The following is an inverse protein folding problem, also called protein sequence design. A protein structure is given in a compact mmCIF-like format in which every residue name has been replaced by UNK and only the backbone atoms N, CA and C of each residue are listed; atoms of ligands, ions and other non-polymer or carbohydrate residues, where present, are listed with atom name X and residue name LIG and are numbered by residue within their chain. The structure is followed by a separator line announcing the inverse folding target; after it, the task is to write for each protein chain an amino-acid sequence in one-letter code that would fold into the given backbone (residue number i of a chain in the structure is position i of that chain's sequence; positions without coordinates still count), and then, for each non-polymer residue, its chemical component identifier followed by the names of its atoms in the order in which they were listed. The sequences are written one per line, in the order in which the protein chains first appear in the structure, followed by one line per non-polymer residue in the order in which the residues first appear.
data_IF_062468988283
#
_entry.id   IF_062468988283
#
_cell.length_a   1.000
_cell.length_b   1.000
_cell.length_c   1.000
_cell.angle_alpha   90.00
_cell.angle_beta   90.00
_cell.angle_gamma   90.00
#
_symmetry.space_group_name_H-M   'P 1'
#
loop_
_entity.id
_entity.type
_entity.pdbx_description
1 polymer ?
#
# COMPACT_ATOMS: atom_id res chain seq x y z
N UNK A 1 2.06 -14.29 -16.69
CA UNK A 1 1.59 -14.29 -15.25
C UNK A 1 2.38 -14.99 -14.54
N UNK A 2 2.43 -14.52 -13.12
CA UNK A 2 3.45 -14.85 -11.93
C UNK A 2 2.65 -15.04 -10.93
N UNK A 3 2.97 -16.09 -9.91
CA UNK A 3 2.75 -15.93 -8.03
C UNK A 3 3.84 -15.29 -7.96
N UNK A 4 3.21 -14.23 -6.92
CA UNK A 4 4.20 -13.43 -5.78
C UNK A 4 3.78 -13.87 -4.32
N UNK A 5 5.10 -14.26 -3.79
CA UNK A 5 4.71 -14.94 -2.48
C UNK A 5 4.59 -13.63 -1.67
N UNK A 6 3.30 -13.61 -0.74
CA UNK A 6 2.91 -12.73 0.46
C UNK A 6 2.86 -13.52 1.91
N UNK A 7 3.74 -14.74 1.89
CA UNK A 7 3.45 -15.42 3.39
C UNK A 7 4.38 -14.50 4.61
N UNK A 8 5.58 -13.77 4.02
CA UNK A 8 6.20 -12.78 5.13
C UNK A 8 4.92 -11.49 5.57
N UNK A 9 4.07 -10.68 4.22
CA UNK A 9 3.22 -10.27 4.66
C UNK A 9 2.49 -10.10 6.08
N UNK A 10 2.18 -9.08 6.62
CA UNK A 10 1.51 -9.23 8.24
C UNK A 10 0.23 -9.03 7.78
N UNK A 11 -0.71 -9.72 8.19
CA UNK A 11 -2.18 -9.93 7.88
C UNK A 11 -3.17 -9.91 8.89
N UNK A 12 -3.84 -8.79 9.11
CA UNK A 12 -4.20 -9.33 10.53
C UNK A 12 -6.14 -9.24 10.37
N UNK A 13 -6.28 -9.99 10.67
CA UNK A 13 -8.05 -10.11 10.80
C UNK A 13 -8.68 -9.24 12.06
N UNK A 14 -9.83 -8.19 11.35
CA UNK A 14 -10.75 -7.16 12.30
C UNK A 14 -11.90 -7.89 12.15
N UNK A 15 -12.22 -8.26 13.68
CA UNK A 15 -13.60 -8.18 14.11
C UNK A 15 -14.33 -7.09 14.83
N UNK A 16 -15.45 -6.89 15.12
CA UNK A 16 -15.92 -6.56 16.19
C UNK A 16 -17.15 -5.96 15.57
N UNK A 17 -18.40 -5.41 16.26
CA UNK A 17 -19.75 -4.70 15.38
C UNK A 17 -18.88 -3.20 14.81
N UNK A 18 -17.78 -2.26 15.48
CA UNK A 18 -17.49 -1.49 14.68
C UNK A 18 -16.71 -1.15 13.92
N UNK A 19 -16.01 -2.61 13.56
CA UNK A 19 -15.01 -2.50 12.37
C UNK A 19 -14.82 -1.87 11.01
N UNK A 20 -15.93 -1.70 10.58
CA UNK A 20 -16.51 -0.70 9.32
C UNK A 20 -16.67 0.51 9.74
N UNK A 21 -16.99 0.44 10.60
CA UNK A 21 -16.76 2.87 10.88
C UNK A 21 -15.75 2.98 11.52
N UNK A 22 -14.93 1.94 11.97
CA UNK A 22 -13.48 2.33 12.69
C UNK A 22 -12.72 2.03 11.64
N UNK A 23 -12.26 1.70 10.36
CA UNK A 23 -11.47 1.48 9.29
C UNK A 23 -11.65 2.60 8.23
N UNK A 24 -13.27 2.68 8.16
CA UNK A 24 -13.47 4.27 7.30
C UNK A 24 -13.22 5.32 7.80
N UNK A 25 -12.81 5.57 9.53
CA UNK A 25 -12.28 6.16 9.80
C UNK A 25 -10.83 6.87 9.55
N UNK A 26 -10.41 5.45 9.66
CA UNK A 26 -9.04 5.77 10.11
C UNK A 26 -7.69 5.73 8.41
N UNK A 27 -8.72 4.83 7.57
CA UNK A 27 -7.68 4.70 6.56
C UNK A 27 -8.78 5.50 5.23
N UNK A 28 -7.78 5.79 3.85
CA UNK A 28 -7.94 6.74 3.01
C UNK A 28 -8.96 5.68 1.92
N UNK A 29 -9.18 4.48 2.32
CA UNK A 29 -9.68 3.04 1.56
C UNK A 29 -11.92 3.68 2.50
N UNK A 30 -12.55 3.57 1.23
CA UNK A 30 -13.39 3.27 1.64
C UNK A 30 -13.97 1.89 2.04
N UNK A 31 -14.02 1.64 3.21
CA UNK A 31 -14.26 0.58 4.01
C UNK A 31 -15.70 0.03 3.70
N UNK A 32 -17.34 1.05 3.54
CA UNK A 32 -18.41 0.76 3.66
C UNK A 32 -18.39 0.38 2.15
N UNK A 33 -17.66 0.62 0.96
CA UNK A 33 -18.18 0.30 -0.28
C UNK A 33 -17.39 -1.34 -0.66
N UNK A 34 -16.45 -1.57 0.45
CA UNK A 34 -15.90 -3.20 0.07
C UNK A 34 -17.07 -3.87 0.28
N UNK A 35 -17.90 -4.78 -0.70
CA UNK A 35 -18.47 -5.78 -0.69
C UNK A 35 -17.82 -7.22 -0.44
N UNK A 36 -18.45 -8.28 -0.33
CA UNK A 36 -17.87 -9.87 0.29
C UNK A 36 -16.99 -10.88 -1.00
N UNK A 37 -15.34 -10.23 -0.30
CA UNK A 37 -14.58 -11.10 -1.32
C UNK A 37 -13.94 -9.60 -2.25
N UNK A 38 -14.21 -8.06 -1.99
CA UNK A 38 -13.56 -7.27 -2.34
C UNK A 38 -12.50 -6.71 -1.60
N UNK A 39 -11.44 -5.99 -2.62
CA UNK A 39 -10.33 -5.61 -1.52
C UNK A 39 -10.28 -4.26 -2.39
N UNK A 40 -9.43 -3.37 -1.58
CA UNK A 40 -8.64 -1.86 -2.42
C UNK A 40 -7.39 -1.90 -1.49
N UNK A 41 -6.56 -1.12 -2.42
CA UNK A 41 -5.52 -0.40 -1.84
C UNK A 41 -5.63 0.80 -0.92
N UNK A 42 -4.87 1.37 0.12
CA UNK A 42 -4.42 2.20 0.51
C UNK A 42 -3.52 2.86 1.45
N UNK A 43 -3.53 3.58 2.02
CA UNK A 43 -2.82 4.06 3.15
C UNK A 43 -3.57 4.05 4.57
N UNK A 44 -2.75 3.97 5.63
CA UNK A 44 -3.06 4.63 6.74
C UNK A 44 -2.45 6.16 7.11
N UNK A 45 -2.90 7.13 7.41
CA UNK A 45 -2.16 8.34 7.60
C UNK A 45 -1.87 8.83 9.30
N UNK A 46 -1.08 10.17 9.69
CA UNK A 46 -0.46 10.69 10.38
C UNK A 46 -1.77 11.59 10.69
N UNK A 47 -1.74 12.43 11.55
CA UNK A 47 -2.71 13.78 11.31
C UNK A 47 -2.16 15.02 11.12
N UNK A 48 -1.04 14.64 9.77
CA UNK A 48 -0.59 15.84 9.14
C UNK A 48 -0.54 15.70 7.96
N UNK A 49 -1.68 14.24 7.24
CA UNK A 49 -1.50 13.84 6.19
C UNK A 49 -0.54 12.90 5.35
N UNK A 50 0.90 12.72 6.18
CA UNK A 50 1.64 11.80 5.39
C UNK A 50 1.00 10.62 5.78
N UNK A 51 1.95 9.17 4.80
CA UNK A 51 1.55 8.13 5.00
C UNK A 51 2.36 7.62 5.73
N UNK A 52 1.86 6.69 6.75
CA UNK A 52 2.55 5.53 7.89
C UNK A 52 2.12 4.23 7.98
N UNK A 53 1.52 4.12 6.43
CA UNK A 53 1.50 2.82 6.70
C UNK A 53 0.70 2.56 5.21
N UNK A 54 0.98 1.98 4.02
CA UNK A 54 0.48 1.06 2.74
C UNK A 54 -0.13 -0.17 3.00
N UNK A 55 -1.60 -0.10 3.06
CA UNK A 55 -2.07 -1.32 3.14
C UNK A 55 -3.15 -1.95 1.92
N UNK A 56 -3.55 -3.22 1.75
CA UNK A 56 -4.32 -3.88 1.59
C UNK A 56 -5.81 -4.11 2.31
N UNK A 57 -6.62 -3.70 1.97
CA UNK A 57 -7.93 -3.60 3.14
C UNK A 57 -9.07 -4.47 2.01
N UNK A 58 -9.51 -5.86 2.88
CA UNK A 58 -9.82 -6.82 2.34
C UNK A 58 -11.01 -7.31 2.78
N UNK A 59 -12.61 -7.70 2.10
CA UNK A 59 -13.43 -7.92 2.88
C UNK A 59 -13.52 -9.30 2.90
N UNK A 60 -13.99 -10.25 3.89
CA UNK A 60 -13.62 -11.79 4.22
C UNK A 60 -15.00 -12.14 4.99
N UNK A 61 -16.32 -12.50 4.38
CA UNK A 61 -17.26 -12.78 5.15
C UNK A 61 -17.77 -11.62 5.82
N UNK A 62 -17.64 -12.05 7.06
CA UNK A 62 -18.64 -10.81 8.15
C UNK A 62 -16.86 -9.62 8.89
N UNK A 63 -15.66 -10.59 8.80
CA UNK A 63 -14.42 -9.89 9.01
C UNK A 63 -13.98 -8.64 7.79
N UNK A 64 -12.95 -7.87 8.46
CA UNK A 64 -12.21 -7.04 7.56
C UNK A 64 -10.74 -7.87 7.64
N UNK A 65 -10.11 -7.97 6.70
CA UNK A 65 -8.35 -8.01 6.47
C UNK A 65 -7.74 -6.87 6.16
N UNK A 66 -6.16 -6.31 7.03
CA UNK A 66 -5.97 -5.68 6.70
C UNK A 66 -4.29 -5.74 6.20
N UNK A 67 -3.82 -5.57 5.35
CA UNK A 67 -2.42 -6.63 5.43
C UNK A 67 -1.66 -5.23 4.72
N UNK A 68 -0.03 -5.32 4.80
CA UNK A 68 0.97 -4.78 4.80
C UNK A 68 2.68 -5.42 4.61
N UNK A 69 3.05 -4.74 3.92
CA UNK A 69 4.56 -5.34 3.87
C UNK A 69 5.50 -5.86 5.57
N UNK A 70 5.95 -6.86 5.23
CA UNK A 70 6.38 -7.57 6.32
C UNK A 70 7.10 -6.28 7.49
N UNK A 71 7.76 -5.45 7.06
CA UNK A 71 8.73 -4.49 7.75
C UNK A 71 7.70 -3.30 8.60
N UNK A 72 6.34 -3.48 8.18
CA UNK A 72 4.97 -2.46 8.30
C UNK A 72 4.09 -3.23 9.58
N UNK A 73 4.40 -4.34 9.97
CA UNK A 73 3.22 -5.46 10.59
C UNK A 73 3.45 -4.83 11.78
N UNK A 74 4.17 -4.57 12.92
CA UNK A 74 4.25 -4.55 14.45
C UNK A 74 3.91 -2.64 14.29
N UNK A 75 4.04 -2.14 13.29
CA UNK A 75 3.78 0.01 13.24
C UNK A 75 2.47 -0.48 13.00
N UNK A 76 1.58 -1.30 11.85
CA UNK A 76 0.50 -1.09 11.78
C UNK A 76 -0.59 -1.60 12.81
N UNK A 77 0.06 -2.72 13.17
CA UNK A 77 -0.74 -3.16 14.38
C UNK A 77 -0.83 -1.90 15.44
N UNK A 78 -0.04 -1.61 15.87
CA UNK A 78 0.34 -0.73 16.83
C UNK A 78 -0.51 0.64 16.82
N UNK A 79 -0.40 0.63 15.39
CA UNK A 79 -1.37 1.79 14.80
C UNK A 79 -2.93 1.69 15.37
N UNK A 80 -3.42 0.65 14.93
CA UNK A 80 -4.65 0.34 14.66
C UNK A 80 -5.22 0.19 16.24
N UNK A 81 -4.89 -0.71 17.37
CA UNK A 81 -4.41 -1.11 19.00
C UNK A 81 -4.71 0.84 19.20
N UNK A 82 -3.42 1.54 19.00
CA UNK A 82 -4.13 3.09 19.58
C UNK A 82 -5.35 3.52 19.15
N UNK A 83 -5.48 3.10 18.00
CA UNK A 83 -6.66 4.51 18.03
C UNK A 83 -8.58 3.85 18.08
N UNK A 84 -8.48 2.09 18.38
CA UNK A 84 -9.37 1.65 18.75
C UNK A 84 -10.07 1.49 20.28
N UNK A 85 -9.45 2.41 20.81
CA UNK A 85 -9.71 2.51 22.53
C UNK A 85 -10.84 2.53 22.94
N UNK A 86 -11.83 2.75 21.81
CA UNK A 86 -13.41 3.38 22.57
C UNK A 86 -14.11 2.54 21.57
N UNK A 87 -13.45 1.77 20.54
CA UNK A 87 -14.17 1.08 19.22
C UNK A 87 -14.39 -0.30 19.62
N UNK A 88 -15.80 -1.12 19.68
CA UNK A 88 -16.06 -2.45 19.44
C UNK A 88 -14.79 -3.27 18.00
N UNK A 89 -13.44 -2.99 18.26
CA UNK A 89 -12.69 -4.03 17.29
C UNK A 89 -11.98 -4.83 18.32
N UNK A 90 -11.45 -5.91 17.36
CA UNK A 90 -10.64 -7.04 17.75
C UNK A 90 -9.80 -7.40 16.74
N UNK A 91 -8.25 -7.72 16.67
CA UNK A 91 -7.20 -8.16 15.64
C UNK A 91 -6.54 -9.46 16.07
N UNK A 92 -6.56 -9.71 15.43
CA UNK A 92 -6.47 -11.56 15.54
C UNK A 92 -4.93 -11.36 14.18
N UNK A 93 -3.84 -11.55 14.44
CA UNK A 93 -2.87 -12.11 13.31
C UNK A 93 -3.25 -13.54 12.28
N UNK A 94 -3.13 -13.48 11.02
CA UNK A 94 -3.05 -14.35 10.22
C UNK A 94 -2.28 -15.20 9.47
N UNK A 95 -1.56 -16.12 10.24
CA UNK A 95 -0.62 -16.91 10.13
C UNK A 95 -0.31 -17.82 8.84
N UNK A 96 0.55 -17.97 8.16
CA UNK A 96 0.75 -19.37 7.31
C UNK A 96 0.54 -18.37 6.24
N UNK A 97 0.77 -19.75 4.74
CA UNK A 97 1.10 -19.25 3.32
C UNK A 97 -0.02 -17.81 2.92
N UNK A 98 0.71 -16.90 1.78
CA UNK A 98 -0.43 -16.28 0.91
C UNK A 98 -0.22 -15.98 -0.51
N UNK A 99 -0.52 -16.00 -1.11
CA UNK A 99 0.09 -14.89 -2.74
C UNK A 99 -0.32 -14.11 -3.63
N UNK A 100 0.04 -13.44 -4.31
CA UNK A 100 -1.01 -12.82 -5.47
C UNK A 100 -0.37 -13.51 -6.59
N UNK A 101 -1.27 -13.20 -7.75
CA UNK A 101 -1.21 -13.53 -9.22
C UNK A 101 -1.13 -12.41 -9.81
N UNK A 102 -0.13 -12.14 -10.37
CA UNK A 102 0.13 -11.16 -11.61
C UNK A 102 -0.13 -11.88 -12.96
N UNK A 103 -0.51 -10.79 -13.50
CA UNK A 103 -0.97 -11.34 -14.98
C UNK A 103 -0.23 -10.07 -16.11
N UNK A 104 -0.36 -9.09 -15.68
CA UNK A 104 0.52 -7.56 -15.98
C UNK A 104 0.85 -6.60 -15.17
N UNK A 105 1.38 -5.69 -15.61
CA UNK A 105 1.83 -4.45 -14.36
C UNK A 105 0.39 -3.86 -14.00
N UNK A 106 -0.67 -3.61 -14.55
CA UNK A 106 -2.46 -3.41 -14.14
C UNK A 106 -2.29 -4.21 -13.05
N UNK A 107 -2.78 -5.56 -13.05
CA UNK A 107 -3.26 -6.49 -12.48
C UNK A 107 -2.24 -6.52 -11.10
N UNK A 108 -1.28 -5.87 -10.88
CA UNK A 108 -0.48 -5.78 -9.54
C UNK A 108 -1.37 -5.23 -8.19
N UNK A 109 -2.06 -4.14 -8.72
CA UNK A 109 -2.67 -3.47 -7.72
C UNK A 109 -4.16 -4.04 -7.53
N UNK A 110 -5.05 -4.99 -8.17
CA UNK A 110 -5.94 -5.32 -8.94
C UNK A 110 -6.38 -6.73 -8.17
N UNK A 111 -5.06 -7.75 -7.87
CA UNK A 111 -5.09 -8.88 -7.37
C UNK A 111 -5.43 -9.34 -6.29
N UNK A 112 -6.14 -9.86 -5.26
CA UNK A 112 -6.09 -9.85 -4.00
C UNK A 112 -4.79 -10.82 -3.29
N UNK A 113 -4.92 -10.58 -2.40
CA UNK A 113 -4.08 -11.53 -1.63
C UNK A 113 -4.50 -13.12 -1.26
N UNK A 114 -4.40 -13.98 -1.36
CA UNK A 114 -5.05 -14.99 -1.77
C UNK A 114 -4.22 -16.13 -0.20
N UNK A 115 -4.98 -16.27 0.75
CA UNK A 115 -4.27 -17.09 1.57
C UNK A 115 -4.05 -18.66 0.59
N UNK A 116 -3.14 -19.34 0.94
CA UNK A 116 -3.00 -20.57 0.70
C UNK A 116 -1.21 -20.61 0.15
N UNK A 117 -0.42 -21.66 -0.12
CA UNK A 117 0.48 -22.16 -0.34
C UNK A 117 0.56 -22.31 -2.04
N UNK A 118 1.38 -21.63 -2.59
CA UNK A 118 1.63 -22.04 -3.92
C UNK A 118 3.53 -21.90 -4.06
N UNK A 119 3.54 -23.44 -4.51
CA UNK A 119 4.95 -23.78 -4.75
C UNK A 119 5.60 -23.10 -6.04
N UNK A 120 5.00 -22.21 -6.95
CA UNK A 120 5.63 -21.42 -7.90
C UNK A 120 5.52 -20.27 -7.41
N UNK A 121 5.19 -19.75 -6.23
CA UNK A 121 5.88 -18.27 -5.83
C UNK A 121 6.90 -17.95 -5.76
N UNK A 122 6.96 -16.80 -6.30
CA UNK A 122 8.31 -15.64 -6.32
C UNK A 122 8.47 -14.95 -4.97
N UNK A 123 9.51 -15.26 -4.16
CA UNK A 123 9.81 -13.79 -3.16
C UNK A 123 9.85 -12.70 -3.94
N UNK A 124 9.64 -11.55 -3.03
CA UNK A 124 10.57 -10.28 -3.40
C UNK A 124 11.34 -9.68 -4.12
N UNK A 125 12.11 -10.50 -3.72
CA UNK A 125 13.91 -10.68 -4.06
C UNK A 125 13.76 -10.78 -5.47
N UNK A 126 12.81 -11.49 -6.27
CA UNK A 126 12.85 -12.07 -7.31
C UNK A 126 12.78 -10.56 -8.72
N UNK A 127 13.41 -11.20 -9.58
CA UNK A 127 13.63 -10.12 -11.01
C UNK A 127 12.29 -9.41 -11.40
N UNK A 128 11.56 -11.03 -11.53
CA UNK A 128 10.18 -10.10 -12.32
C UNK A 128 9.38 -9.68 -11.54
N UNK A 129 9.30 -10.17 -10.59
CA UNK A 129 8.61 -9.48 -9.73
C UNK A 129 8.80 -8.08 -9.33
N UNK A 130 10.18 -7.68 -9.39
CA UNK A 130 10.76 -6.37 -9.05
C UNK A 130 10.70 -5.30 -10.80
N UNK A 131 10.60 -6.11 -11.30
CA UNK A 131 9.70 -5.52 -12.58
C UNK A 131 8.48 -4.89 -13.05
N UNK A 132 7.38 -6.10 -12.81
CA UNK A 132 6.23 -5.83 -12.65
C UNK A 132 6.18 -4.68 -11.50
N UNK A 133 6.24 -4.98 -10.45
CA UNK A 133 6.08 -3.72 -9.30
C UNK A 133 6.26 -2.32 -10.00
N UNK A 134 7.44 -2.60 -10.37
CA UNK A 134 8.38 -0.81 -11.00
C UNK A 134 7.06 -0.50 -12.24
N UNK A 135 7.51 -1.25 -12.97
CA UNK A 135 6.11 -1.26 -13.94
C UNK A 135 4.81 -0.84 -13.23
N UNK A 136 4.16 -1.47 -12.42
CA UNK A 136 3.10 -0.76 -12.32
C UNK A 136 3.10 0.50 -11.44
N UNK A 137 4.03 0.71 -10.56
CA UNK A 137 4.36 1.94 -10.13
C UNK A 137 4.00 1.28 -8.05
N UNK A 138 4.00 -0.15 -8.02
CA UNK A 138 3.82 -0.36 -6.55
C UNK A 138 5.16 -0.06 -5.77
N UNK A 139 4.27 0.18 -4.63
CA UNK A 139 5.32 0.42 -3.73
C UNK A 139 6.02 0.04 -2.89
N UNK A 140 7.44 0.10 -2.80
CA UNK A 140 8.17 -0.40 -1.24
C UNK A 140 8.23 0.60 -0.17
N UNK A 141 7.71 0.23 0.94
CA UNK A 141 7.80 0.86 2.17
C UNK A 141 9.20 1.38 2.21
N UNK A 142 9.75 2.24 2.88
CA UNK A 142 11.00 2.77 2.76
C UNK A 142 12.00 2.94 1.94
N UNK A 143 12.25 2.53 0.93
CA UNK A 143 12.37 2.75 -0.80
C UNK A 143 11.48 3.85 -1.54
N UNK A 144 10.26 3.44 -1.66
CA UNK A 144 9.51 4.47 -2.61
C UNK A 144 8.35 5.18 -1.83
N UNK A 145 7.84 4.69 -0.38
CA UNK A 145 7.07 6.15 0.23
C UNK A 145 7.31 5.54 1.63
N UNK A 146 7.10 6.56 2.16
CA UNK A 146 7.78 6.46 3.67
C UNK A 146 6.70 7.92 4.26
N UNK A 147 7.03 7.96 5.63
CA UNK A 147 6.40 9.16 6.40
C UNK A 147 7.07 10.65 6.55
N UNK A 148 7.65 10.79 5.44
CA UNK A 148 8.07 11.84 4.17
C UNK A 148 6.91 12.10 3.32
N UNK A 149 6.46 11.63 3.25
CA UNK A 149 5.29 11.89 1.60
C UNK A 149 3.65 11.62 2.16
N UNK A 150 3.13 12.99 0.98
CA UNK A 150 1.70 12.71 0.97
C UNK A 150 1.34 11.73 0.20
N UNK A 151 0.14 10.95 0.10
CA UNK A 151 -0.23 10.28 -1.17
C UNK A 151 -0.33 10.74 -2.32
N UNK A 152 -0.49 12.26 -2.41
CA UNK A 152 -0.24 12.83 -3.91
C UNK A 152 1.08 12.53 -4.42
N UNK A 153 2.05 12.69 -3.55
CA UNK A 153 3.30 12.99 -3.81
C UNK A 153 3.87 11.36 -4.97
N UNK A 154 2.72 10.34 -4.31
CA UNK A 154 3.24 8.84 -4.91
C UNK A 154 1.58 8.12 -5.70
N UNK A 155 2.21 7.19 -6.49
CA UNK A 155 0.74 6.52 -6.88
C UNK A 155 -0.54 6.35 -6.12
N UNK A 156 -0.49 6.14 -4.93
CA UNK A 156 -1.29 6.29 -3.70
C UNK A 156 -2.84 7.25 -3.88
N UNK A 157 -2.07 8.79 -5.02
CA UNK A 157 -2.70 9.15 -5.02
C UNK A 157 -4.59 8.85 -5.50
N UNK A 158 -4.42 7.96 -6.47
CA UNK A 158 -5.35 7.35 -7.52
C UNK A 158 -6.43 6.72 -6.46
N UNK A 159 -5.92 6.18 -4.86
CA UNK A 159 -6.90 4.89 -4.29
C UNK A 159 -7.15 5.98 -2.67
N UNK A 160 -6.88 6.90 -3.19
CA UNK A 160 -7.81 8.66 -2.26
C UNK A 160 -9.41 8.45 -2.64
N UNK A 161 -10.30 7.92 -1.78
CA UNK A 161 -12.14 8.35 -2.28
C UNK A 161 -11.84 9.60 -1.63
N UNK A 162 -12.83 10.50 -2.35
CA UNK A 162 -12.99 11.88 -2.22
C UNK A 162 -14.42 12.00 -2.09
N UNK A 163 -15.40 10.89 -1.68
CA UNK A 163 -16.72 10.70 -1.71
C UNK A 163 -16.86 10.29 0.08
N UNK A 164 -16.04 9.52 0.07
CA UNK A 164 -16.25 8.77 1.28
C UNK A 164 -16.25 9.70 2.88
N UNK A 165 -16.94 9.46 4.01
CA UNK A 165 -16.74 10.15 5.23
C UNK A 165 -15.41 10.40 5.54
N UNK A 166 -15.19 11.57 6.55
CA UNK A 166 -13.77 12.01 7.15
C UNK A 166 -13.65 10.83 7.56
N UNK A 167 -11.86 11.10 7.33
CA UNK A 167 -10.64 10.14 7.86
C UNK A 167 -9.50 10.68 8.14
N UNK A 168 -8.72 10.27 9.14
CA UNK A 168 -7.86 11.10 10.00
C UNK A 168 -6.53 11.19 8.70
N UNK A 169 -5.90 13.12 9.14
CA UNK A 169 -5.01 13.01 7.76
C UNK A 169 -5.71 13.58 6.93
N UNK A 170 -6.77 13.54 6.33
CA UNK A 170 -7.74 14.03 5.39
C UNK A 170 -7.82 15.44 4.72
N UNK A 171 -7.91 16.28 5.66
CA UNK A 171 -7.84 17.67 5.83
C UNK A 171 -6.39 17.89 5.29
N UNK A 172 -5.74 17.97 5.87
CA UNK A 172 -3.69 18.21 5.16
C UNK A 172 -3.62 17.87 3.98
N UNK A 173 -3.95 16.94 3.32
CA UNK A 173 -4.02 15.76 2.47
C UNK A 173 -4.69 16.57 0.65
N UNK A 174 -5.84 16.90 1.36
CA UNK A 174 -6.48 18.06 0.17
C UNK A 174 -6.30 18.85 0.39
N UNK A 175 -5.82 19.67 0.82
CA UNK A 175 -5.18 21.16 1.34
C UNK A 175 -4.09 21.43 0.75
N UNK A 176 -2.99 20.38 0.55
CA UNK A 176 -1.65 20.35 -0.43
C UNK A 176 -2.69 20.26 -1.88
N UNK A 177 -3.01 19.27 -1.71
CA UNK A 177 -3.72 19.30 -3.56
C UNK A 177 -4.30 20.08 -4.16
N UNK A 178 -5.13 20.57 -3.23
CA UNK A 178 -6.18 22.12 -3.80
C UNK A 178 -4.85 23.40 -4.41
N UNK A 179 -3.66 23.40 -3.68
CA UNK A 179 -2.80 24.67 -3.48
C UNK A 179 -1.94 24.17 -4.99
N UNK A 180 -2.04 22.54 -5.13
CA UNK A 180 -0.89 22.13 -6.10
C UNK A 180 0.73 22.09 -6.16
N UNK A 181 0.55 22.30 -4.41
CA UNK A 181 2.07 22.33 -4.24
C UNK A 181 2.49 20.61 -4.01
N UNK A 182 2.58 20.20 -4.94
CA UNK A 182 3.65 18.41 -4.41
C UNK A 182 5.49 18.92 -4.78
N UNK A 183 5.59 19.00 -3.46
CA UNK A 183 7.04 19.08 -3.68
C UNK A 183 8.19 18.52 -4.74
N UNK A 184 7.38 16.95 -4.85
CA UNK A 184 7.70 16.01 -5.63
C UNK A 184 6.99 15.26 -5.82
N UNK A 185 7.33 14.22 -6.75
CA UNK A 185 6.53 13.02 -7.39
C UNK A 185 7.09 11.73 -7.75
N UNK A 186 6.39 10.66 -7.31
CA UNK A 186 7.31 9.19 -8.05
C UNK A 186 6.53 9.14 -9.53
N UNK A 187 7.70 8.69 -10.12
CA UNK A 187 7.24 8.63 -11.67
C UNK A 187 8.66 7.51 -11.93
N UNK A 188 7.79 6.55 -13.20
CA UNK A 188 8.74 5.96 -13.54
C UNK A 188 9.39 5.88 -14.62
N UNK A 189 10.76 5.82 -15.26
CA UNK A 189 11.22 6.67 -16.22
C UNK A 189 11.83 5.26 -17.20
N UNK A 190 12.10 5.22 -18.25
CA UNK A 190 12.59 4.09 -19.15
C UNK A 190 13.95 5.31 -19.26
N UNK A 191 15.42 4.15 -19.10
CA UNK A 191 16.81 4.96 -19.06
C UNK A 191 17.31 3.56 -19.97
N UNK A 192 17.86 4.60 -20.99
CA UNK A 192 19.06 3.48 -21.79
C UNK A 192 20.38 2.81 -20.77
N UNK A 193 20.66 2.03 -20.56
CA UNK A 193 21.46 0.95 -19.51
C UNK A 193 21.73 -0.32 -19.69
N UNK A 194 22.63 -1.27 -19.36
CA UNK A 194 22.18 -2.71 -19.33
C UNK A 194 22.60 -2.75 -17.61
N UNK A 195 22.01 -1.95 -16.84
CA UNK A 195 22.63 -2.44 -15.28
C UNK A 195 21.43 -1.71 -14.45
N UNK A 196 21.04 -1.81 -13.05
CA UNK A 196 20.06 -1.63 -12.49
C UNK A 196 21.03 -0.32 -11.92
N UNK A 197 20.27 1.10 -12.12
CA UNK A 197 20.33 2.34 -11.18
C UNK A 197 20.77 2.15 -9.64
N UNK A 198 21.70 2.43 -8.46
CA UNK A 198 21.78 2.40 -7.29
C UNK A 198 20.36 3.54 -7.09
N UNK A 199 19.87 2.90 -6.06
CA UNK A 199 18.95 3.72 -5.18
C UNK A 199 19.24 5.18 -4.27
N UNK A 200 19.13 6.29 -4.35
CA UNK A 200 19.31 7.83 -4.02
C UNK A 200 20.17 8.25 -4.73
N UNK A 201 20.61 7.12 -6.44
CA UNK A 201 21.31 7.97 -7.00
C UNK A 201 20.53 9.45 -8.02
N UNK A 202 21.61 10.61 -8.29
CA UNK A 202 20.77 11.88 -8.84
C UNK A 202 20.53 11.79 -10.09
N UNK A 203 19.21 12.15 -9.79
CA UNK A 203 17.96 12.07 -11.19
C UNK A 203 18.34 13.72 -11.63
N UNK A 204 19.06 14.33 -12.83
CA UNK A 204 19.61 15.47 -13.20
C UNK A 204 18.69 15.96 -14.35
N UNK A 205 18.22 15.50 -14.93
CA UNK A 205 16.81 15.40 -16.22
C UNK A 205 16.28 14.75 -16.33
N UNK A 206 14.95 14.28 -17.08
CA UNK A 206 14.56 16.07 -17.13
C UNK A 206 13.93 16.98 -16.19
N UNK A 207 14.06 16.45 -14.64
CA UNK A 207 13.66 17.03 -13.72
C UNK A 207 15.00 16.73 -12.38
N UNK A 208 15.07 17.55 -11.73
CA UNK A 208 15.92 16.98 -10.25
C UNK A 208 15.32 16.25 -9.50
N UNK A 209 15.71 15.02 -9.45
CA UNK A 209 15.11 14.01 -7.85
C UNK A 209 16.18 13.20 -8.09
N UNK A 210 15.49 12.17 -7.30
CA UNK A 210 16.29 10.41 -6.88
C UNK A 210 15.82 9.81 -6.92
N UNK A 211 16.85 8.63 -7.47
CA UNK A 211 15.81 6.93 -8.06
C UNK A 211 16.03 6.35 -6.62
N UNK A 212 15.01 5.78 -6.54
CA UNK A 212 14.09 5.06 -5.41
C UNK A 212 14.15 4.02 -5.97
N UNK A 213 13.98 2.71 -6.82
CA UNK A 213 13.56 1.78 -7.08
C UNK A 213 14.54 1.40 -8.48
N UNK A 214 14.95 0.48 -9.11
CA UNK A 214 15.25 0.50 -10.78
C UNK A 214 15.67 -1.19 -10.93
N UNK A 215 15.50 -1.46 -11.69
CA UNK A 215 15.62 -2.67 -12.46
C UNK A 215 15.79 -2.83 -13.98
N UNK A 216 16.52 -3.94 -14.30
CA UNK A 216 16.76 -4.09 -15.99
C UNK A 216 15.72 -4.72 -16.59
N UNK A 217 15.47 -3.84 -17.84
CA UNK A 217 13.80 -4.72 -18.20
C UNK A 217 14.75 -5.54 -18.91
#
# INVERSE_FOLDING_TARGET
MITVDRSSWGRLRVTGSDRIRFLQGLTTINAEALVDGGHAWGAILNPKGRVLSVIDLARVGDALVVACEAQLTEKTRAILERYAVMDDVTFEPIEGPAHQRWADPASVWLAPIVEGADSAARGDDDLEVERLRIRAGFLRYGADVDEDHFPFETPLARFLDYGKGCYVGQEPVFRVHAQGNAARTLRGLLVEGSAPIASGAALTAPAKGSVTSSVVD
#
